data_IF_385240659716
#
_entry.id   IF_385240659716
#
_cell.length_a   1.000
_cell.length_b   1.000
_cell.length_c   1.000
_cell.angle_alpha   90.00
_cell.angle_beta   90.00
_cell.angle_gamma   90.00
#
_symmetry.space_group_name_H-M   'P 1'
#
loop_
_entity.id
_entity.type
_entity.pdbx_description
1 polymer ?
#
# COMPACT_ATOMS: atom_id res chain seq x y z
N UNK A 1 -6.36 14.09 10.29
CA UNK A 1 -7.08 14.37 9.36
C UNK A 1 -7.22 13.06 8.97
N UNK A 2 -8.67 12.09 8.85
CA UNK A 2 -8.76 10.78 8.78
C UNK A 2 -9.25 10.07 7.67
N UNK A 3 -9.21 11.11 6.46
CA UNK A 3 -9.58 10.55 5.27
C UNK A 3 -9.14 11.45 4.46
N UNK A 4 -9.00 11.13 2.78
CA UNK A 4 -8.20 11.78 1.54
C UNK A 4 -9.53 12.00 0.90
N UNK A 5 -10.56 12.65 0.07
CA UNK A 5 -11.49 13.10 -0.24
C UNK A 5 -10.81 13.23 -2.13
N UNK A 6 -10.19 13.98 -1.95
CA UNK A 6 -9.63 14.48 -3.46
C UNK A 6 -8.04 14.88 -3.53
N UNK A 7 -7.79 15.03 -4.79
CA UNK A 7 -5.70 15.34 -4.67
C UNK A 7 -6.23 16.56 -4.46
N UNK A 8 -6.93 17.41 -4.71
CA UNK A 8 -7.08 18.90 -4.36
C UNK A 8 -7.47 19.58 -3.26
N UNK A 9 -7.78 18.10 -2.37
CA UNK A 9 -8.26 18.57 -0.69
C UNK A 9 -7.19 18.31 -0.01
N UNK A 10 -6.29 17.50 -0.31
CA UNK A 10 -4.77 17.05 -0.32
C UNK A 10 -3.92 18.59 -0.15
N UNK A 11 -3.94 18.65 -1.66
CA UNK A 11 -3.05 19.81 -2.21
C UNK A 11 -3.65 21.50 -1.01
N UNK A 12 -4.60 21.48 -0.61
CA UNK A 12 -5.12 22.69 0.10
C UNK A 12 -4.61 22.39 1.27
N UNK A 13 -4.76 21.00 1.90
CA UNK A 13 -4.60 20.39 3.62
C UNK A 13 -3.40 21.25 3.73
N UNK A 14 -2.25 20.84 2.57
CA UNK A 14 -0.60 20.53 2.91
C UNK A 14 -0.25 22.23 2.40
N UNK A 15 -1.19 23.05 1.41
CA UNK A 15 -0.62 24.36 1.12
C UNK A 15 -0.76 25.15 2.34
N UNK A 16 -2.09 25.29 3.22
CA UNK A 16 -2.41 25.63 4.47
C UNK A 16 -1.14 24.87 5.63
N UNK A 17 -1.13 23.96 5.74
CA UNK A 17 -0.19 23.39 6.76
C UNK A 17 0.99 22.41 6.22
N UNK A 18 1.98 22.82 5.72
CA UNK A 18 2.74 21.46 4.57
C UNK A 18 3.31 20.45 5.45
N UNK A 19 3.73 20.57 6.75
CA UNK A 19 3.53 19.17 7.88
C UNK A 19 2.54 18.79 7.82
N UNK A 20 1.89 17.37 7.33
CA UNK A 20 0.66 16.82 7.69
C UNK A 20 0.30 15.26 7.73
N UNK A 21 -0.06 14.65 9.06
CA UNK A 21 -0.56 13.58 9.31
C UNK A 21 -1.61 13.06 8.83
N UNK A 22 -1.82 12.17 8.04
CA UNK A 22 -3.20 11.36 7.92
C UNK A 22 -3.03 10.09 8.31
N UNK A 23 -4.36 9.63 9.31
CA UNK A 23 -4.07 8.60 10.31
C UNK A 23 -4.96 8.11 9.71
N UNK A 24 -5.52 7.28 8.55
CA UNK A 24 -6.31 6.54 7.65
C UNK A 24 -6.71 5.15 8.29
N UNK A 25 -8.19 4.95 8.83
CA UNK A 25 -8.24 3.19 9.49
C UNK A 25 -8.76 2.95 8.06
N UNK A 26 -8.33 1.66 8.11
CA UNK A 26 -9.55 0.86 7.26
C UNK A 26 -8.56 1.49 5.91
N UNK A 27 -7.68 1.76 5.71
CA UNK A 27 -7.14 1.87 4.11
C UNK A 27 -7.65 1.53 3.08
N UNK A 28 -7.63 0.20 3.13
CA UNK A 28 -7.91 -0.69 2.06
C UNK A 28 -9.17 -0.13 1.34
N UNK A 29 -10.03 0.43 2.23
CA UNK A 29 -11.10 0.94 0.92
C UNK A 29 -10.62 2.13 0.41
N UNK A 30 -10.11 2.98 1.37
CA UNK A 30 -9.41 4.38 0.63
C UNK A 30 -8.86 3.41 -0.98
N UNK A 31 -7.75 2.46 -0.58
CA UNK A 31 -7.49 2.19 -2.01
C UNK A 31 -8.46 1.31 -3.03
N UNK A 32 -9.37 0.57 -2.44
CA UNK A 32 -10.84 0.06 -3.32
C UNK A 32 -11.10 1.24 -4.44
N UNK A 33 -11.22 2.42 -3.65
CA UNK A 33 -11.86 3.47 -4.13
C UNK A 33 -11.38 3.99 -5.37
N UNK A 34 -10.00 4.32 -5.14
CA UNK A 34 -9.37 4.87 -5.70
C UNK A 34 -9.06 3.81 -7.07
N UNK A 35 -9.03 2.62 -6.92
CA UNK A 35 -9.10 1.62 -8.20
C UNK A 35 -10.33 1.36 -8.92
N UNK A 36 -11.60 1.28 -8.16
CA UNK A 36 -12.59 0.76 -8.81
C UNK A 36 -13.80 1.88 -9.09
N UNK A 37 -13.62 2.99 -8.20
CA UNK A 37 -14.41 3.91 -8.13
C UNK A 37 -14.27 5.23 -8.77
N UNK A 38 -12.74 5.55 -9.54
CA UNK A 38 -12.28 6.72 -10.08
C UNK A 38 -12.81 7.62 -10.46
N UNK A 39 -13.90 8.29 -9.40
CA UNK A 39 -14.13 9.98 -9.89
C UNK A 39 -12.57 10.52 -10.12
N UNK A 40 -12.71 11.58 -11.22
CA UNK A 40 -11.21 11.92 -12.26
C UNK A 40 -10.37 12.20 -11.10
N UNK A 41 -10.93 13.01 -10.24
CA UNK A 41 -10.38 13.71 -8.65
C UNK A 41 -9.89 12.62 -7.57
N UNK A 42 -10.45 11.37 -7.67
CA UNK A 42 -9.23 10.15 -6.62
C UNK A 42 -8.67 9.67 -7.84
N UNK A 43 -8.48 9.05 -8.94
CA UNK A 43 -7.44 8.87 -9.87
C UNK A 43 -6.37 9.23 -9.82
N UNK A 44 -6.50 10.97 -9.06
CA UNK A 44 -4.98 11.65 -9.41
C UNK A 44 -4.27 11.32 -8.03
N UNK A 45 -4.99 10.98 -6.73
CA UNK A 45 -4.32 10.98 -5.39
C UNK A 45 -3.47 10.06 -5.00
N UNK A 46 -3.21 9.02 -5.64
CA UNK A 46 -1.26 8.35 -5.86
C UNK A 46 -0.30 9.42 -6.72
N UNK A 47 -0.80 9.75 -7.79
CA UNK A 47 -0.15 10.65 -8.52
C UNK A 47 0.32 11.98 -7.89
N UNK A 48 -0.43 12.62 -7.21
CA UNK A 48 0.03 13.95 -6.14
C UNK A 48 1.04 13.07 -5.02
N UNK A 49 0.64 12.19 -4.40
CA UNK A 49 0.98 12.25 -3.12
C UNK A 49 2.73 11.66 -3.84
N UNK A 50 3.04 11.16 -4.74
CA UNK A 50 4.26 10.53 -5.34
C UNK A 50 5.21 11.60 -5.87
N UNK A 51 4.34 12.55 -6.35
CA UNK A 51 4.98 13.83 -6.68
C UNK A 51 5.38 14.65 -5.15
N UNK A 52 4.03 14.92 -4.30
CA UNK A 52 4.70 15.42 -2.65
C UNK A 52 5.94 14.19 -2.09
N UNK A 53 5.85 13.11 -2.05
CA UNK A 53 6.85 12.68 -1.49
C UNK A 53 8.18 12.86 -2.23
N UNK A 54 8.11 12.91 -3.47
CA UNK A 54 9.23 13.61 -4.36
C UNK A 54 10.15 14.90 -3.99
N UNK A 55 8.93 15.77 -3.99
CA UNK A 55 9.05 17.57 -3.11
C UNK A 55 9.74 17.63 -2.38
N UNK A 56 9.83 16.38 -1.16
CA UNK A 56 9.55 16.75 0.13
C UNK A 56 10.87 17.78 0.69
N UNK A 57 11.80 17.42 -0.21
CA UNK A 57 12.97 18.10 0.03
C UNK A 57 12.97 19.80 -0.69
N UNK A 58 12.26 19.85 -2.06
CA UNK A 58 12.14 20.98 -2.69
C UNK A 58 10.59 21.84 -2.66
N UNK A 59 10.35 22.60 -3.89
CA UNK A 59 9.31 23.58 -4.17
C UNK A 59 8.06 22.38 -4.70
N UNK A 60 7.01 21.68 -4.07
CA UNK A 60 5.80 21.14 -4.77
C UNK A 60 5.07 22.59 -5.88
N UNK A 61 5.07 22.58 -7.11
CA UNK A 61 4.08 23.15 -7.64
C UNK A 61 2.85 22.49 -8.29
N UNK A 62 1.60 22.65 -7.32
CA UNK A 62 0.79 21.81 -7.56
C UNK A 62 -0.08 22.67 -9.30
N UNK A 63 -1.42 22.46 -9.63
CA UNK A 63 -1.93 22.37 -10.80
C UNK A 63 -2.39 23.43 -11.26
N UNK A 64 -1.83 23.81 -12.35
CA UNK A 64 -1.92 25.52 -13.11
C UNK A 64 -3.17 25.34 -13.66
N UNK A 65 -3.51 26.56 -12.40
CA UNK A 65 -5.09 26.98 -13.35
C UNK A 65 -5.01 28.44 -14.16
N UNK A 66 -6.36 28.76 -14.99
CA UNK A 66 -6.41 29.80 -15.53
C UNK A 66 -6.85 30.81 -14.76
N UNK A 67 -7.05 30.63 -13.46
CA UNK A 67 -6.99 31.49 -12.37
C UNK A 67 -6.05 31.21 -11.23
N UNK A 68 -4.53 31.77 -11.78
CA UNK A 68 -3.16 31.63 -11.20
C UNK A 68 -3.48 31.87 -9.20
N UNK A 69 -4.72 32.74 -8.90
CA UNK A 69 -4.98 32.43 -7.53
C UNK A 69 -5.38 30.89 -6.97
N UNK A 70 -5.39 30.07 -7.91
CA UNK A 70 -5.91 28.43 -7.34
C UNK A 70 -4.68 27.37 -7.20
N UNK A 71 -3.77 28.11 -8.15
CA UNK A 71 -2.77 28.03 -8.12
C UNK A 71 -1.66 27.71 -7.10
N UNK A 72 -1.38 26.34 -5.94
CA UNK A 72 -0.87 26.03 -5.29
C UNK A 72 0.49 25.58 -5.32
N UNK A 73 1.10 26.71 -4.61
CA UNK A 73 2.99 26.09 -4.29
C UNK A 73 2.83 25.94 -3.20
N UNK A 74 3.82 24.42 -3.18
CA UNK A 74 4.02 23.99 -1.17
C UNK A 74 5.73 24.16 -1.02
N UNK A 75 5.90 25.07 -0.31
CA UNK A 75 7.26 24.55 0.24
C UNK A 75 7.92 23.55 1.14
N UNK A 76 8.74 22.36 0.20
CA UNK A 76 9.66 21.48 1.41
C UNK A 76 8.44 20.38 1.51
N UNK A 77 6.86 20.14 1.27
CA UNK A 77 5.92 19.64 1.81
C UNK A 77 6.66 18.22 2.51
N UNK A 78 5.78 17.83 3.85
CA UNK A 78 5.92 16.52 4.72
C UNK A 78 4.83 16.12 5.02
N UNK A 79 3.97 15.20 3.95
CA UNK A 79 3.10 14.83 3.98
C UNK A 79 3.37 13.24 4.56
N UNK A 80 2.68 12.59 5.34
CA UNK A 80 3.04 11.72 6.05
C UNK A 80 1.38 11.45 5.96
N UNK A 81 1.20 9.58 5.53
CA UNK A 81 0.29 8.94 5.50
C UNK A 81 0.89 7.74 6.48
N UNK A 82 -0.20 7.24 7.42
CA UNK A 82 -0.32 5.99 8.26
C UNK A 82 -1.77 5.49 8.23
N UNK A 83 -1.94 4.49 7.86
CA UNK A 83 -2.97 3.49 7.76
C UNK A 83 -3.03 2.26 7.99
N UNK A 84 -4.28 1.76 8.75
CA UNK A 84 -4.41 0.15 9.33
C UNK A 84 -5.80 -0.21 8.00
N UNK A 85 -5.63 -1.56 7.63
CA UNK A 85 -6.39 -2.45 7.27
C UNK A 85 -6.38 -4.02 7.39
N UNK A 86 -7.32 -4.59 6.62
CA UNK A 86 -6.99 -6.30 6.85
C UNK A 86 -6.55 -6.67 5.59
N UNK A 87 -5.72 -7.92 5.98
CA UNK A 87 -4.98 -8.23 4.87
C UNK A 87 -5.56 -8.16 3.25
N UNK A 88 -6.85 -8.97 3.66
CA UNK A 88 -8.29 -9.15 2.38
C UNK A 88 -8.09 -7.45 1.68
N UNK A 89 -8.41 -6.53 2.40
CA UNK A 89 -8.67 -5.41 2.04
C UNK A 89 -8.06 -4.74 1.10
N UNK A 90 -6.92 -4.52 1.74
CA UNK A 90 -5.67 -3.90 1.40
C UNK A 90 -4.97 -4.59 0.07
N UNK A 91 -5.32 -6.25 -0.05
CA UNK A 91 -5.07 -6.56 -1.71
C UNK A 91 -6.33 -6.31 -2.92
N UNK A 92 -7.11 -6.38 -2.13
CA UNK A 92 -8.15 -5.92 -3.33
C UNK A 92 -8.08 -4.38 -3.70
N UNK A 93 -7.67 -3.63 -2.47
CA UNK A 93 -7.75 -2.35 -3.21
C UNK A 93 -6.35 -2.07 -4.17
N UNK A 94 -4.79 -3.40 -3.81
CA UNK A 94 -3.82 -2.84 -4.38
C UNK A 94 -3.59 -3.62 -6.25
N UNK A 95 -3.22 -2.79 -7.33
CA UNK A 95 -2.98 -3.50 -8.33
C UNK A 95 -1.25 -3.79 -8.90
N UNK A 96 -1.21 -4.59 -9.83
CA UNK A 96 0.27 -4.71 -10.68
C UNK A 96 0.53 -3.04 -10.93
N UNK A 97 -0.17 -1.87 -11.23
CA UNK A 97 -0.07 -0.95 -11.71
C UNK A 97 0.86 -0.48 -10.23
N UNK A 98 -0.17 -0.34 -9.46
CA UNK A 98 0.87 0.49 -7.94
C UNK A 98 1.91 0.25 -7.69
N UNK A 99 1.91 -1.27 -8.08
CA UNK A 99 3.62 -1.82 -8.03
C UNK A 99 4.14 -0.83 -8.82
N UNK A 100 3.80 -1.33 -10.44
CA UNK A 100 5.38 -0.80 -11.42
C UNK A 100 5.23 0.55 -11.67
N UNK A 101 4.30 1.50 -10.81
CA UNK A 101 4.35 3.26 -10.57
C UNK A 101 5.62 4.14 -9.69
N UNK A 102 5.49 2.67 -8.74
CA UNK A 102 6.51 2.76 -7.64
C UNK A 102 6.15 3.50 -6.34
N UNK A 103 4.53 3.02 -5.85
CA UNK A 103 3.94 4.07 -5.15
C UNK A 103 4.32 2.86 -3.99
N UNK A 104 4.26 1.56 -4.20
CA UNK A 104 4.56 1.07 -3.09
C UNK A 104 5.77 0.61 -2.55
N UNK A 105 6.89 1.10 -3.32
CA UNK A 105 8.06 0.75 -2.84
C UNK A 105 8.35 2.09 -1.84
N UNK A 106 7.53 3.21 -1.71
CA UNK A 106 7.67 4.43 -0.84
C UNK A 106 6.86 4.07 0.50
N UNK A 107 6.24 3.08 0.37
CA UNK A 107 5.16 2.96 1.64
C UNK A 107 5.90 1.75 2.70
N UNK A 108 5.64 1.97 3.85
CA UNK A 108 6.53 0.43 4.56
C UNK A 108 5.21 -0.14 4.94
N UNK A 109 4.67 -1.58 4.65
CA UNK A 109 4.01 -2.51 4.91
C UNK A 109 4.18 -3.30 5.53
N UNK A 110 3.76 -3.18 6.66
CA UNK A 110 3.96 -4.14 7.91
C UNK A 110 2.51 -5.14 7.77
N UNK A 111 3.01 -5.85 7.69
CA UNK A 111 2.08 -7.42 7.42
C UNK A 111 2.07 -7.90 8.90
N UNK A 112 1.06 -8.61 9.22
CA UNK A 112 0.73 -9.60 10.75
C UNK A 112 -0.02 -10.88 10.29
N UNK A 113 0.38 -11.96 10.76
CA UNK A 113 -0.26 -13.29 9.99
C UNK A 113 -0.96 -13.36 11.83
N UNK A 114 -0.43 -12.81 13.29
CA UNK A 114 -0.74 -12.78 14.40
C UNK A 114 -2.41 -11.89 14.18
N UNK A 115 -3.32 -13.09 14.12
CA UNK A 115 -4.70 -13.07 15.00
C UNK A 115 -5.12 -13.26 16.24
N UNK A 116 -4.72 -12.71 17.18
CA UNK A 116 -4.45 -12.62 18.71
C UNK A 116 -6.18 -12.18 18.69
N UNK A 117 -6.86 -13.16 20.08
CA UNK A 117 -8.22 -13.70 20.09
C UNK A 117 -8.38 -12.35 20.81
N UNK A 118 -9.73 -11.89 20.21
CA UNK A 118 -10.10 -10.49 21.30
C UNK A 118 -10.42 -10.73 22.61
N UNK A 119 -9.48 -10.01 23.16
CA UNK A 119 -9.52 -9.83 24.60
C UNK A 119 -10.89 -8.98 25.26
N UNK A 120 -11.36 -9.67 25.78
CA UNK A 120 -12.84 -9.52 26.13
C UNK A 120 -12.87 -8.49 27.47
N UNK A 121 -11.51 -8.72 28.32
CA UNK A 121 -11.30 -7.98 29.44
C UNK A 121 -10.08 -6.66 29.60
N UNK A 122 -11.09 -5.72 28.58
CA UNK A 122 -11.09 -4.46 28.32
C UNK A 122 -9.95 -3.49 29.67
N UNK A 123 -8.92 -3.79 29.87
CA UNK A 123 -8.19 -2.80 30.96
C UNK A 123 -8.08 -1.65 29.91
N UNK A 124 -8.29 -0.29 30.37
CA UNK A 124 -7.35 1.40 30.19
C UNK A 124 -6.45 0.71 31.07
N UNK A 125 -5.12 0.48 30.26
CA UNK A 125 -3.75 0.44 30.66
C UNK A 125 -3.52 2.09 30.71
N UNK A 126 -2.33 2.42 31.77
CA UNK A 126 -1.70 3.60 31.81
C UNK A 126 -0.82 3.45 30.52
N UNK A 127 -0.58 4.32 29.81
CA UNK A 127 0.74 4.80 28.74
C UNK A 127 1.90 4.51 29.71
N UNK A 128 2.43 3.88 29.22
CA UNK A 128 4.08 3.68 29.57
C UNK A 128 5.19 4.89 30.31
N UNK A 129 5.43 5.34 31.17
CA UNK A 129 5.63 6.54 31.56
C UNK A 129 7.13 6.88 31.12
N UNK A 130 7.85 6.40 30.41
CA UNK A 130 8.61 6.59 29.64
C UNK A 130 8.20 7.38 28.27
N UNK A 131 7.25 6.31 27.65
CA UNK A 131 6.91 6.87 26.32
C UNK A 131 6.16 8.45 26.64
N UNK A 132 5.34 8.52 27.75
CA UNK A 132 4.96 9.64 27.76
C UNK A 132 5.88 11.02 28.24
N UNK A 133 6.87 10.79 29.03
CA UNK A 133 7.71 11.72 29.11
C UNK A 133 8.93 12.31 27.96
N UNK A 134 9.00 11.40 27.18
CA UNK A 134 9.43 11.40 26.07
C UNK A 134 8.73 11.81 24.84
N UNK A 135 7.37 11.77 24.84
CA UNK A 135 6.53 13.02 24.03
C UNK A 135 6.73 13.95 24.12
N UNK A 136 6.49 13.80 26.20
CA UNK A 136 6.41 15.17 26.87
C UNK A 136 7.51 16.35 26.23
N UNK A 137 8.77 15.58 26.52
CA UNK A 137 10.45 16.07 26.33
C UNK A 137 9.91 17.19 24.93
N UNK A 138 9.34 16.21 23.65
CA UNK A 138 9.31 16.56 22.15
C UNK A 138 8.77 17.89 22.20
N UNK A 139 6.80 17.67 22.73
CA UNK A 139 6.11 18.89 22.96
C UNK A 139 6.41 20.23 23.54
N UNK A 140 7.15 19.76 24.53
CA UNK A 140 7.89 21.08 25.50
C UNK A 140 9.08 21.55 24.61
N UNK A 141 9.70 21.20 23.69
CA UNK A 141 10.83 21.30 23.54
C UNK A 141 10.97 22.76 22.60
N UNK A 142 11.52 24.26 23.09
CA UNK A 142 12.22 24.87 22.94
C UNK A 142 13.23 24.84 22.13
N UNK A 143 13.08 24.88 20.55
CA UNK A 143 14.42 25.55 19.65
C UNK A 143 14.70 26.81 19.60
N UNK A 144 15.39 26.97 20.05
CA UNK A 144 16.35 28.32 20.36
C UNK A 144 16.87 28.26 18.59
N UNK A 145 15.99 29.00 18.30
CA UNK A 145 16.67 29.71 16.62
C UNK A 145 18.01 30.77 16.76
N UNK A 146 19.14 30.67 16.45
CA UNK A 146 20.09 31.68 16.35
C UNK A 146 19.17 33.24 15.96
N UNK A 147 18.31 33.99 16.25
CA UNK A 147 17.93 34.95 15.71
C UNK A 147 16.39 34.66 15.24
N UNK A 148 15.41 35.91 15.14
CA UNK A 148 13.79 35.66 15.22
C UNK A 148 13.72 34.69 13.60
N UNK A 149 14.46 34.03 13.26
CA UNK A 149 14.50 33.01 12.04
C UNK A 149 14.23 31.35 12.09
N UNK A 150 13.20 31.31 12.72
CA UNK A 150 12.97 30.11 12.79
C UNK A 150 11.69 29.72 13.16
N UNK A 151 10.82 30.40 12.60
CA UNK A 151 9.35 30.58 13.18
C UNK A 151 8.66 29.63 11.83
N UNK A 152 7.75 28.47 12.50
CA UNK A 152 6.77 27.47 11.97
C UNK A 152 5.62 28.53 11.31
N UNK A 153 5.30 29.30 12.22
CA UNK A 153 4.38 30.56 11.42
C UNK A 153 4.64 31.26 10.21
N UNK A 154 5.80 31.12 9.72
CA UNK A 154 6.39 32.05 8.39
C UNK A 154 6.75 30.64 7.45
N UNK A 155 5.80 29.28 8.47
CA UNK A 155 6.66 28.33 6.98
C UNK A 155 4.64 28.19 6.67
N UNK A 156 3.40 28.23 7.66
CA UNK A 156 2.85 28.35 7.31
C UNK A 156 2.18 29.56 6.89
N UNK A 157 1.74 29.66 5.16
CA UNK A 157 1.14 29.99 3.89
C UNK A 157 -0.68 30.54 4.79
N UNK A 158 -0.04 31.58 6.01
CA UNK A 158 -1.68 31.41 6.45
C UNK A 158 -1.98 33.51 6.07
N UNK A 159 -1.40 33.48 4.67
CA UNK A 159 -2.29 34.82 4.50
C UNK A 159 -1.78 35.93 3.30
N UNK A 160 -2.21 35.55 1.94
CA UNK A 160 -2.57 37.38 1.12
C UNK A 160 -2.61 37.63 2.30
N UNK A 161 -2.47 38.03 3.67
CA UNK A 161 -3.34 39.21 4.48
C UNK A 161 -2.07 39.74 5.03
N UNK A 162 -0.92 39.06 4.92
CA UNK A 162 0.35 39.96 5.61
C UNK A 162 1.56 40.17 5.02
N UNK A 163 1.73 39.85 3.65
CA UNK A 163 2.35 40.29 2.52
C UNK A 163 4.16 39.36 3.04
N UNK A 164 4.14 38.36 3.55
CA UNK A 164 5.54 37.90 3.78
C UNK A 164 5.20 36.83 3.27
N UNK A 165 6.99 36.73 2.38
CA UNK A 165 7.27 35.86 1.26
C UNK A 165 7.49 34.56 2.19
N UNK A 166 7.12 33.55 1.48
CA UNK A 166 6.95 31.98 1.82
C UNK A 166 9.08 31.49 1.88
N UNK A 167 9.27 31.35 2.84
CA UNK A 167 10.70 30.54 3.05
C UNK A 167 10.93 29.41 3.72
N UNK A 168 11.61 28.41 3.06
CA UNK A 168 11.77 27.19 3.64
C UNK A 168 12.19 27.19 4.81
N UNK A 169 11.75 26.38 5.96
CA UNK A 169 12.43 25.97 7.41
C UNK A 169 13.83 25.68 7.30
N UNK A 170 14.51 26.66 8.45
CA UNK A 170 15.71 26.20 8.78
C UNK A 170 15.84 24.69 9.66
N UNK A 171 16.18 23.86 8.95
CA UNK A 171 16.54 22.39 9.13
C UNK A 171 17.46 21.99 10.11
N UNK A 172 17.31 21.41 10.99
CA UNK A 172 18.64 20.69 11.67
C UNK A 172 19.14 19.61 10.95
N UNK A 173 20.35 20.10 10.54
CA UNK A 173 20.83 18.79 10.00
C UNK A 173 21.55 17.87 11.04
N UNK A 174 21.07 16.21 10.67
CA UNK A 174 21.18 15.05 11.82
C UNK A 174 22.59 14.81 10.88
N UNK A 175 23.96 14.99 11.64
CA UNK A 175 25.32 14.34 10.22
C UNK A 175 25.15 12.52 10.68
N UNK A 176 25.61 12.21 9.58
CA UNK A 176 25.65 10.53 9.68
C UNK A 176 27.27 10.42 9.52
N UNK A 177 27.81 9.58 10.23
CA UNK A 177 28.73 9.08 10.43
C UNK A 177 29.43 7.90 9.19
N UNK A 178 30.85 7.91 9.44
CA UNK A 178 31.31 7.37 8.38
C UNK A 178 31.15 5.31 8.43
N UNK A 179 30.69 5.02 9.53
CA UNK A 179 30.13 3.85 9.49
C UNK A 179 29.09 3.35 9.45
N UNK A 180 28.13 4.79 9.49
CA UNK A 180 26.74 4.71 8.81
C UNK A 180 26.50 4.42 7.21
N UNK A 181 27.22 5.37 6.75
CA UNK A 181 27.80 5.74 5.54
C UNK A 181 27.66 4.71 4.55
N UNK A 182 28.80 3.72 4.90
CA UNK A 182 29.06 2.30 4.67
C UNK A 182 27.62 1.63 4.15
N UNK A 183 27.05 1.54 5.47
CA UNK A 183 26.16 0.44 5.87
C UNK A 183 25.21 0.97 4.89
N UNK A 184 24.81 2.15 4.50
CA UNK A 184 23.77 2.70 3.46
C UNK A 184 24.22 2.07 2.35
N UNK A 185 25.15 2.58 2.02
CA UNK A 185 26.27 2.13 0.64
C UNK A 185 26.00 0.63 0.11
N UNK A 186 26.95 -0.32 1.67
CA UNK A 186 26.35 -1.56 0.78
C UNK A 186 25.23 -1.89 0.96
N UNK A 187 23.83 -1.84 1.43
CA UNK A 187 22.88 -2.00 1.17
C UNK A 187 22.07 -1.17 -0.22
N UNK A 188 22.41 -0.26 -0.73
CA UNK A 188 22.11 0.27 -1.76
C UNK A 188 22.86 -0.79 -2.68
N UNK A 189 23.54 -1.09 -2.58
CA UNK A 189 24.63 -2.00 -3.63
C UNK A 189 23.65 -3.20 -3.71
N UNK A 190 23.31 -4.05 -2.01
CA UNK A 190 22.64 -5.18 -2.41
C UNK A 190 20.39 -4.55 -2.83
N UNK A 191 20.44 -3.85 -2.29
CA UNK A 191 19.08 -3.56 -3.11
C UNK A 191 19.39 -3.62 -4.47
N UNK A 192 20.66 -3.09 -5.37
CA UNK A 192 20.68 -2.82 -6.60
C UNK A 192 20.71 -4.57 -7.23
N UNK A 193 21.41 -5.15 -6.72
CA UNK A 193 21.88 -6.66 -7.01
C UNK A 193 20.19 -7.30 -6.96
N UNK A 194 19.50 -6.81 -5.94
CA UNK A 194 17.93 -7.92 -5.79
C UNK A 194 17.27 -7.48 -7.06
N UNK A 195 17.36 -6.31 -7.31
CA UNK A 195 16.34 -5.54 -8.61
C UNK A 195 16.69 -6.03 -9.71
N UNK A 196 18.33 -6.82 -10.07
CA UNK A 196 18.45 -7.01 -11.16
C UNK A 196 17.98 -8.51 -11.37
N UNK A 197 18.12 -9.42 -10.03
CA UNK A 197 17.54 -10.75 -10.28
C UNK A 197 16.46 -11.21 -10.45
N UNK A 198 15.53 -10.23 -9.98
CA UNK A 198 13.99 -10.43 -10.39
C UNK A 198 13.25 -9.06 -11.00
N UNK A 199 13.18 -8.97 -12.54
CA UNK A 199 12.28 -8.00 -12.67
C UNK A 199 11.21 -7.76 -12.17
N UNK A 200 10.22 -8.73 -11.73
CA UNK A 200 8.79 -8.25 -11.43
C UNK A 200 8.88 -7.28 -10.15
N UNK A 201 9.58 -7.73 -9.20
CA UNK A 201 9.74 -7.06 -7.97
C UNK A 201 10.72 -5.57 -8.52
N UNK A 202 11.83 -5.44 -8.74
CA UNK A 202 13.02 -5.01 -9.17
C UNK A 202 12.43 -3.79 -8.68
N UNK A 203 11.23 -3.05 -8.68
CA UNK A 203 10.71 -1.67 -8.35
C UNK A 203 10.56 -1.34 -7.08
N UNK A 204 9.98 -2.66 -6.37
CA UNK A 204 10.42 -2.96 -4.94
C UNK A 204 11.51 -2.40 -3.81
N UNK A 205 12.82 -2.46 -5.08
CA UNK A 205 14.09 -2.76 -4.04
C UNK A 205 14.47 -1.07 -4.18
N UNK A 206 13.99 -0.15 -5.34
CA UNK A 206 14.73 0.65 -5.92
C UNK A 206 14.43 2.10 -4.42
N UNK A 207 13.92 1.91 -3.58
CA UNK A 207 13.65 2.60 -2.29
C UNK A 207 13.85 2.81 -1.37
N UNK A 208 14.66 1.34 -0.88
CA UNK A 208 14.78 0.85 0.07
C UNK A 208 15.63 1.97 0.85
N UNK A 209 17.04 1.66 0.41
CA UNK A 209 18.31 2.65 1.07
C UNK A 209 17.65 3.92 1.60
N UNK A 210 16.46 4.76 0.79
CA UNK A 210 15.65 5.86 0.70
C UNK A 210 15.53 5.97 1.86
N UNK A 211 14.08 5.06 2.10
CA UNK A 211 13.38 4.53 3.37
C UNK A 211 13.98 4.23 4.78
N UNK A 212 15.82 3.71 4.61
CA UNK A 212 16.41 3.18 5.35
C UNK A 212 16.76 4.54 5.77
N UNK A 213 17.12 5.87 5.60
CA UNK A 213 17.72 6.36 5.38
C UNK A 213 16.66 7.81 6.67
N UNK A 214 15.51 7.64 6.05
CA UNK A 214 14.50 8.35 6.18
C UNK A 214 14.11 7.59 7.92
N UNK A 215 14.34 6.41 8.24
CA UNK A 215 14.10 5.50 9.45
C UNK A 215 15.16 6.06 10.23
N UNK A 216 16.34 6.04 9.79
CA UNK A 216 17.38 6.51 10.39
C UNK A 216 17.51 7.68 11.20
N UNK A 217 17.12 8.41 10.40
CA UNK A 217 16.46 9.84 10.59
C UNK A 217 15.65 10.20 12.19
N UNK A 218 14.31 9.46 11.61
CA UNK A 218 13.92 9.38 13.04
C UNK A 218 14.13 8.69 14.23
N UNK A 219 14.63 8.14 14.30
CA UNK A 219 15.37 6.85 15.53
C UNK A 219 16.64 8.38 15.63
N UNK A 220 17.65 8.61 14.86
CA UNK A 220 18.55 9.18 15.16
C UNK A 220 18.20 10.75 16.53
N UNK A 221 17.04 11.12 16.20
CA UNK A 221 16.35 12.11 16.54
C UNK A 221 15.73 11.46 17.80
N UNK A 222 14.92 10.83 17.60
CA UNK A 222 14.56 9.93 19.26
C UNK A 222 15.86 9.67 19.97
N UNK A 223 16.50 9.28 19.81
CA UNK A 223 17.81 8.15 20.46
C UNK A 223 18.77 9.92 20.96
N UNK A 224 19.02 10.44 20.17
CA UNK A 224 19.50 12.22 21.15
C UNK A 224 18.78 13.11 20.79
N UNK A 225 18.32 14.09 21.83
CA UNK A 225 17.61 15.02 21.56
C UNK A 225 18.14 16.12 21.22
N UNK A 226 19.19 16.17 22.09
CA UNK A 226 19.86 17.98 21.48
C UNK A 226 21.22 17.86 20.57
N UNK A 227 21.72 16.50 20.32
CA UNK A 227 22.47 16.08 19.38
C UNK A 227 22.92 14.95 18.58
N UNK A 228 21.53 14.53 18.32
CA UNK A 228 21.42 13.47 17.06
C UNK A 228 23.02 13.47 16.49
N UNK A 229 22.81 12.17 15.72
CA UNK A 229 24.11 11.43 14.94
C UNK A 229 23.19 10.46 14.13
N UNK A 230 23.17 9.89 12.95
CA UNK A 230 23.08 8.23 12.55
C UNK A 230 24.24 7.78 12.79
N UNK A 231 24.54 7.01 13.45
CA UNK A 231 25.39 5.54 13.62
C UNK A 231 25.72 5.17 12.90
N UNK A 232 26.46 3.95 12.82
CA UNK A 232 26.30 3.08 11.88
C UNK A 232 25.35 1.60 12.98
N UNK A 233 25.04 1.58 14.45
CA UNK A 233 23.89 0.67 14.69
C UNK A 233 22.47 1.42 14.50
N UNK A 234 22.38 2.35 14.04
CA UNK A 234 21.11 3.31 13.91
C UNK A 234 21.03 2.81 12.23
N UNK A 235 22.10 2.88 11.50
CA UNK A 235 22.45 2.41 9.79
C UNK A 235 21.52 1.00 10.19
N UNK A 236 22.17 0.16 10.62
CA UNK A 236 22.08 -1.39 10.62
C UNK A 236 21.04 -1.47 10.85
N UNK A 237 20.30 -1.02 12.09
CA UNK A 237 18.71 -1.09 12.35
C UNK A 237 17.92 -0.80 11.15
N UNK A 238 18.20 0.23 10.76
CA UNK A 238 17.06 0.44 9.80
C UNK A 238 16.79 -0.19 8.51
N UNK A 239 18.69 -0.40 8.21
CA UNK A 239 18.36 -0.85 6.86
C UNK A 239 17.60 -2.70 6.91
N UNK A 240 18.13 -3.01 8.34
CA UNK A 240 17.29 -4.54 8.26
C UNK A 240 16.36 -4.44 8.41
N UNK A 241 15.35 -3.38 8.62
CA UNK A 241 13.85 -3.00 9.65
C UNK A 241 13.36 -3.27 7.91
N UNK A 242 13.53 -2.41 6.70
CA UNK A 242 13.17 -2.07 5.58
C UNK A 242 13.53 -3.26 5.09
N UNK A 243 14.76 -4.04 4.83
CA UNK A 243 14.83 -5.16 4.54
C UNK A 243 13.89 -6.63 4.42
N UNK A 244 13.30 -6.77 6.03
CA UNK A 244 12.61 -7.40 6.52
C UNK A 244 11.35 -7.20 5.62
N UNK A 245 10.81 -5.78 6.02
CA UNK A 245 9.68 -4.94 5.11
C UNK A 245 9.57 -5.69 3.85
N UNK A 246 10.28 -5.34 3.09
CA UNK A 246 10.53 -5.40 1.56
C UNK A 246 10.05 -6.86 1.14
N UNK A 247 11.01 -7.69 2.19
CA UNK A 247 11.00 -9.17 1.75
C UNK A 247 9.72 -9.88 2.08
N UNK A 248 9.29 -9.80 3.42
CA UNK A 248 7.89 -10.27 3.63
C UNK A 248 6.85 -9.62 2.66
N UNK A 249 6.82 -8.51 1.79
CA UNK A 249 6.28 -8.13 1.32
C UNK A 249 6.00 -8.66 -0.09
N UNK A 250 7.35 -8.82 -0.40
CA UNK A 250 7.35 -9.83 -1.82
C UNK A 250 6.80 -11.62 -1.42
N UNK A 251 7.27 -11.75 -0.49
CA UNK A 251 7.44 -13.22 -0.34
C UNK A 251 5.75 -13.97 0.03
N UNK A 252 5.00 -12.27 0.91
CA UNK A 252 3.28 -12.96 0.95
C UNK A 252 2.55 -11.98 0.50
N UNK A 253 2.43 -10.86 -0.32
CA UNK A 253 1.50 -10.07 -0.87
C UNK A 253 1.85 -9.61 -2.29
N UNK A 254 2.94 -9.42 -3.10
CA UNK A 254 3.33 -9.14 -4.17
C UNK A 254 2.99 -10.75 -5.14
N UNK A 255 2.64 -11.60 -5.21
CA UNK A 255 2.53 -12.91 -5.57
C UNK A 255 1.45 -12.73 -5.71
N UNK A 256 0.22 -12.26 -4.90
CA UNK A 256 -1.07 -12.13 -4.32
C UNK A 256 -1.53 -11.34 -5.26
N UNK A 257 -0.61 -10.32 -5.46
CA UNK A 257 -1.54 -8.71 -6.34
C UNK A 257 -0.88 -9.03 -7.75
N UNK A 258 -0.14 -9.70 -8.03
CA UNK A 258 0.25 -10.13 -10.03
C UNK A 258 -1.05 -11.36 -10.22
N UNK A 259 -1.50 -11.93 -9.60
CA UNK A 259 -3.28 -12.59 -9.87
C UNK A 259 -3.78 -11.59 -10.70
N UNK A 260 -4.24 -12.15 -11.94
CA UNK A 260 -4.72 -11.16 -12.43
C UNK A 260 -5.81 -10.54 -12.15
N UNK A 261 -6.68 -9.85 -12.44
CA UNK A 261 -8.33 -9.53 -11.93
C UNK A 261 -9.15 -10.88 -12.71
N UNK A 262 -8.67 -11.51 -13.27
CA UNK A 262 -8.86 -12.62 -14.27
C UNK A 262 -8.61 -13.81 -13.38
N UNK A 263 -7.21 -13.66 -13.32
CA UNK A 263 -7.19 -15.06 -12.21
C UNK A 263 -7.97 -15.29 -10.81
N UNK A 264 -7.90 -14.05 -10.08
CA UNK A 264 -8.68 -13.95 -8.95
C UNK A 264 -10.54 -14.25 -9.28
N UNK A 265 -10.94 -14.46 -10.83
CA UNK A 265 -12.57 -14.14 -10.80
C UNK A 265 -12.16 -15.95 -10.93
N UNK A 266 -11.58 -16.52 -11.65
CA UNK A 266 -11.54 -17.70 -11.96
C UNK A 266 -11.19 -18.52 -10.57
N UNK A 267 -10.28 -18.20 -9.26
CA UNK A 267 -9.79 -18.90 -8.48
C UNK A 267 -11.29 -19.17 -7.61
N UNK A 268 -12.12 -17.91 -7.78
CA UNK A 268 -13.51 -17.90 -7.41
C UNK A 268 -14.56 -18.74 -7.86
N UNK A 269 -14.46 -19.18 -9.02
CA UNK A 269 -15.11 -20.08 -10.24
C UNK A 269 -14.40 -21.26 -9.15
N UNK A 270 -13.59 -21.59 -9.61
CA UNK A 270 -13.06 -22.72 -9.02
C UNK A 270 -13.21 -23.26 -7.61
N UNK A 271 -13.19 -22.37 -6.54
CA UNK A 271 -13.58 -22.50 -4.82
C UNK A 271 -14.98 -22.87 -5.25
N UNK A 272 -16.56 -21.84 -6.09
CA UNK A 272 -17.73 -22.66 -6.06
C UNK A 272 -17.94 -23.86 -6.60
N UNK A 273 -16.95 -24.00 -7.40
CA UNK A 273 -16.78 -25.87 -7.63
C UNK A 273 -16.33 -27.10 -6.49
N UNK A 274 -15.07 -26.55 -6.18
CA UNK A 274 -14.48 -26.95 -5.14
C UNK A 274 -15.72 -27.41 -3.83
N UNK A 275 -16.74 -26.82 -3.68
CA UNK A 275 -17.23 -26.87 -2.37
C UNK A 275 -18.63 -27.82 -2.35
N UNK A 276 -18.69 -27.77 -3.96
CA UNK A 276 -20.06 -29.30 -4.30
C UNK A 276 -19.02 -30.40 -4.09
N UNK A 277 -17.86 -30.71 -3.77
CA UNK A 277 -16.63 -31.84 -4.09
C UNK A 277 -17.73 -33.28 -5.38
N UNK A 278 -17.35 -34.09 -5.07
CA UNK A 278 -18.16 -35.05 -5.78
C UNK A 278 -19.39 -34.83 -6.69
N UNK A 279 -20.43 -34.15 -5.66
CA UNK A 279 -21.67 -34.58 -6.06
C UNK A 279 -21.66 -33.24 -7.22
N UNK A 280 -20.84 -32.66 -7.86
CA UNK A 280 -20.56 -31.72 -9.05
C UNK A 280 -21.37 -30.02 -8.57
N UNK A 281 -20.81 -29.10 -9.90
CA UNK A 281 -21.51 -27.82 -9.47
C UNK A 281 -22.79 -27.75 -10.68
N UNK A 282 -23.93 -27.64 -10.63
CA UNK A 282 -24.55 -27.32 -11.96
C UNK A 282 -24.09 -25.61 -12.58
N UNK A 283 -24.46 -25.70 -13.48
CA UNK A 283 -24.44 -24.27 -14.07
C UNK A 283 -24.85 -22.90 -13.50
N UNK A 284 -26.23 -23.24 -13.27
CA UNK A 284 -27.23 -22.08 -12.40
C UNK A 284 -26.60 -21.93 -10.72
N UNK A 285 -25.88 -22.57 -10.68
CA UNK A 285 -25.34 -22.22 -8.90
C UNK A 285 -23.52 -21.52 -9.14
N UNK A 286 -23.01 -21.81 -10.33
CA UNK A 286 -22.08 -20.47 -10.83
C UNK A 286 -22.58 -19.38 -11.11
N UNK A 287 -23.84 -19.64 -11.79
CA UNK A 287 -24.24 -17.84 -12.27
C UNK A 287 -24.94 -17.70 -10.86
N UNK A 288 -25.67 -17.85 -10.16
CA UNK A 288 -26.26 -17.42 -8.74
C UNK A 288 -24.72 -16.75 -7.84
N UNK A 289 -23.34 -17.48 -7.99
CA UNK A 289 -22.69 -17.33 -6.99
C UNK A 289 -21.62 -16.47 -7.52
N UNK A 290 -22.18 -16.06 -9.02
CA UNK A 290 -20.83 -15.16 -9.52
C UNK A 290 -21.78 -13.70 -10.52
N UNK A 291 -22.74 -13.76 -9.77
CA UNK A 291 -23.92 -12.50 -10.38
C UNK A 291 -22.93 -11.03 -10.83
N UNK A 292 -22.10 -11.03 -9.94
CA UNK A 292 -20.62 -9.82 -10.30
C UNK A 292 -20.63 -9.88 -11.63
N UNK A 293 -20.39 -11.28 -12.17
CA UNK A 293 -19.28 -11.09 -13.79
C UNK A 293 -20.35 -11.23 -14.74
N UNK A 294 -20.43 -10.59 -15.86
CA UNK A 294 -21.51 -10.24 -17.39
C UNK A 294 -21.20 -11.74 -17.45
N UNK A 295 -22.58 -12.16 -18.50
CA UNK A 295 -22.60 -13.61 -18.58
C UNK A 295 -21.55 -13.73 -19.75
N UNK A 296 -20.99 -12.76 -20.61
CA UNK A 296 -19.22 -13.12 -21.50
C UNK A 296 -18.34 -13.24 -20.64
N UNK A 297 -17.96 -12.66 -19.64
CA UNK A 297 -16.94 -13.54 -18.67
C UNK A 297 -16.84 -14.60 -18.26
N UNK A 298 -17.86 -14.66 -17.74
CA UNK A 298 -18.24 -15.61 -16.98
C UNK A 298 -17.78 -17.52 -18.06
N UNK A 299 -18.74 -17.30 -18.88
CA UNK A 299 -18.64 -18.59 -20.09
C UNK A 299 -16.95 -18.46 -20.16
N UNK A 300 -16.29 -17.39 -20.87
CA UNK A 300 -14.90 -17.19 -20.98
C UNK A 300 -13.71 -17.55 -20.37
N UNK A 301 -14.41 -17.82 -18.82
CA UNK A 301 -13.23 -18.16 -17.81
C UNK A 301 -13.55 -19.37 -17.54
N UNK A 302 -14.99 -19.63 -17.76
CA UNK A 302 -15.02 -21.48 -18.03
C UNK A 302 -14.79 -22.09 -19.29
N UNK A 303 -14.70 -21.46 -20.06
CA UNK A 303 -14.10 -21.88 -21.56
C UNK A 303 -12.85 -22.33 -21.22
N UNK A 304 -11.52 -21.16 -20.34
CA UNK A 304 -10.78 -21.13 -20.15
C UNK A 304 -9.86 -22.37 -19.03
N UNK A 305 -10.70 -22.36 -17.91
CA UNK A 305 -10.77 -23.39 -17.29
C UNK A 305 -11.06 -24.81 -17.26
N UNK A 306 -11.63 -25.22 -18.52
CA UNK A 306 -12.26 -26.55 -19.22
C UNK A 306 -10.85 -26.34 -20.04
N UNK A 307 -10.20 -25.66 -21.01
CA UNK A 307 -9.20 -25.65 -21.69
C UNK A 307 -7.88 -26.22 -21.10
N UNK A 308 -7.63 -25.42 -19.46
CA UNK A 308 -6.67 -25.55 -18.79
C UNK A 308 -6.50 -27.25 -18.27
N UNK A 309 -7.66 -27.85 -17.91
CA UNK A 309 -8.25 -29.08 -17.64
C UNK A 309 -8.45 -28.87 -16.07
N UNK A 310 -8.23 -27.58 -15.62
CA UNK A 310 -9.09 -27.26 -14.07
C UNK A 310 -10.27 -27.39 -13.83
N UNK A 311 -10.95 -27.60 -14.89
CA UNK A 311 -12.72 -27.97 -14.42
C UNK A 311 -12.81 -29.14 -15.49
N UNK A 312 -14.09 -30.30 -15.55
CA UNK A 312 -14.10 -31.21 -16.05
C UNK A 312 -15.77 -31.02 -16.01
N UNK A 313 -16.50 -30.90 -17.22
CA UNK A 313 -17.42 -30.38 -17.41
C UNK A 313 -17.77 -31.76 -18.37
N UNK A 314 -19.12 -32.49 -17.89
CA UNK A 314 -20.30 -34.35 -17.85
C UNK A 314 -21.30 -33.54 -18.08
N UNK A 315 -22.21 -34.50 -18.82
CA UNK A 315 -23.83 -34.38 -19.03
C UNK A 315 -24.19 -35.48 -18.59
N UNK A 316 -24.79 -35.21 -16.62
CA UNK A 316 -25.04 -36.92 -15.95
C UNK A 316 -26.94 -36.89 -16.29
N UNK A 317 -27.01 -37.79 -16.31
CA UNK A 317 -28.20 -38.70 -16.64
C UNK A 317 -29.24 -38.40 -15.49
N UNK A 318 -30.00 -37.46 -15.16
CA UNK A 318 -30.49 -37.04 -13.95
C UNK A 318 -32.20 -37.22 -14.11
N UNK A 319 -32.78 -38.22 -13.63
CA UNK A 319 -34.01 -38.75 -13.71
C UNK A 319 -34.44 -39.44 -15.20
N UNK A 320 -36.12 -39.62 -15.38
CA UNK A 320 -36.56 -40.53 -16.81
C UNK A 320 -35.97 -40.34 -17.81
N UNK A 321 -36.18 -41.47 -18.57
CA UNK A 321 -35.54 -41.68 -20.42
C UNK A 321 -35.04 -39.99 -20.83
N UNK A 322 -33.93 -40.16 -21.02
CA UNK A 322 -33.72 -38.04 -21.79
C UNK A 322 -32.58 -37.24 -21.48
N UNK A 323 -33.21 -36.81 -19.46
CA UNK A 323 -32.91 -35.74 -19.38
C UNK A 323 -31.63 -35.60 -18.66
N UNK A 324 -30.30 -35.53 -19.47
CA UNK A 324 -29.16 -35.35 -19.18
C UNK A 324 -29.03 -33.80 -18.74
N UNK A 325 -28.41 -33.72 -17.13
CA UNK A 325 -28.18 -32.25 -16.84
C UNK A 325 -26.09 -31.77 -16.45
N UNK A 326 -26.02 -30.55 -16.86
CA UNK A 326 -25.06 -31.05 -17.24
C UNK A 326 -23.83 -30.51 -15.61
N UNK A 327 -22.91 -30.83 -15.26
CA UNK A 327 -22.26 -30.69 -14.37
C UNK A 327 -20.87 -30.10 -14.55
N UNK A 328 -20.27 -29.46 -13.14
CA UNK A 328 -18.53 -29.14 -13.43
C UNK A 328 -17.97 -29.96 -11.74
N UNK A 329 -17.01 -30.05 -12.47
CA UNK A 329 -16.10 -30.66 -11.18
C UNK A 329 -14.83 -30.48 -11.41
N UNK A 330 -13.87 -30.01 -10.06
CA UNK A 330 -12.59 -30.57 -9.99
C UNK A 330 -12.12 -31.45 -10.43
N UNK A 331 -11.25 -31.69 -10.88
CA UNK A 331 -10.24 -32.79 -11.58
C UNK A 331 -9.99 -34.22 -10.18
N UNK A 332 -9.91 -33.29 -9.37
CA UNK A 332 -9.40 -34.08 -7.66
C UNK A 332 -10.76 -34.89 -7.37
N UNK A 333 -12.55 -34.11 -7.41
CA UNK A 333 -13.63 -34.85 -7.03
C UNK A 333 -14.34 -35.18 -8.47
N UNK A 334 -13.80 -35.63 -9.35
CA UNK A 334 -14.73 -36.28 -10.15
C UNK A 334 -14.34 -37.72 -10.24
N UNK A 335 -15.79 -38.30 -10.07
CA UNK A 335 -15.98 -39.68 -9.67
C UNK A 335 -16.36 -40.20 -10.69
N UNK A 336 -15.99 -40.46 -12.10
CA UNK A 336 -16.01 -41.19 -12.79
C UNK A 336 -14.75 -41.35 -13.92
N UNK A 337 -13.71 -41.98 -13.49
CA UNK A 337 -12.07 -42.22 -13.64
C UNK A 337 -12.17 -42.42 -15.14
N UNK A 338 -13.02 -43.20 -16.13
CA UNK A 338 -12.41 -44.61 -17.24
C UNK A 338 -13.28 -44.39 -18.33
N UNK A 339 -13.86 -42.93 -18.71
CA UNK A 339 -14.47 -42.91 -20.16
C UNK A 339 -13.69 -42.01 -20.40
N UNK A 340 -13.05 -42.19 -21.75
CA UNK A 340 -11.98 -41.95 -22.95
C UNK A 340 -12.73 -39.76 -22.73
N UNK A 341 -11.23 -39.14 -22.61
CA UNK A 341 -11.72 -37.89 -22.95
C UNK A 341 -11.55 -37.74 -24.62
N UNK A 342 -13.12 -37.74 -25.14
CA UNK A 342 -13.23 -36.92 -26.12
C UNK A 342 -13.26 -35.77 -26.49
N UNK A 343 -12.55 -35.15 -26.30
CA UNK A 343 -12.12 -33.88 -26.71
C UNK A 343 -13.03 -33.17 -27.40
N UNK A 344 -13.97 -32.57 -27.52
CA UNK A 344 -15.05 -31.47 -28.19
C UNK A 344 -14.35 -29.79 -28.17
#
# INVERSE_FOLDING_TARGET
>A
GDDIASDSGLESRLHQSPVSLFLCDEIGYLFKALKYHANPYNAKIISTLLKLYSSAGDLYKGRVFADTVKQRTILQPCCCLWGTSTPRSFLEGVSQTEVENGWLSRCLIFNSTNDPPKNRDYRRLDFPKDVVRDVYKWYTRIIDSPQHEGDIDGYVHGGMACGMESRPPNQILIPTNEAANKIFIDFDNYCAKMAAENSNTSILWKRCEENARKIALIVAAGDSFDTPEITGSIADYSCRLVKYIVNDFIDNVAGEISSSPIESKKLKLLSIVGKTKAAGCQKWILTQNTRGYSKRERNDYIDDLLAGRELIHRLVQTGGRGKKTGFYWLPEYYPYPDEEIEDV
#
